data_IF_549887685130
#
_entry.id   IF_549887685130
#
_cell.length_a   1.000
_cell.length_b   1.000
_cell.length_c   1.000
_cell.angle_alpha   90.00
_cell.angle_beta   90.00
_cell.angle_gamma   90.00
#
_symmetry.space_group_name_H-M   'P 1'
#
loop_
_entity.id
_entity.type
_entity.pdbx_description
1 polymer ?
#
# COMPACT_ATOMS: atom_id res chain seq x y z
N UNK A 1 -0.30 13.80 -3.60
CA UNK A 1 0.40 13.05 -2.54
C UNK A 1 -0.63 11.69 -2.29
N UNK A 2 -1.90 12.18 -2.64
CA UNK A 2 -3.07 11.58 -2.46
C UNK A 2 -4.16 10.29 -3.25
N UNK A 3 -3.37 10.36 -4.44
CA UNK A 3 -3.75 8.93 -5.08
C UNK A 3 -3.99 8.05 -4.76
N UNK A 4 -3.12 7.65 -4.21
CA UNK A 4 -3.21 5.77 -3.83
C UNK A 4 -4.54 5.25 -2.66
N UNK A 5 -4.72 6.15 -1.77
CA UNK A 5 -5.78 6.01 -0.88
C UNK A 5 -7.10 6.44 -2.13
N UNK A 6 -7.26 6.78 -3.20
CA UNK A 6 -8.55 6.64 -3.72
C UNK A 6 -8.34 6.17 -4.18
N UNK A 7 -7.61 5.03 -4.58
CA UNK A 7 -7.87 3.44 -5.06
C UNK A 7 -8.53 2.32 -4.34
N UNK A 8 -9.85 1.78 -4.95
CA UNK A 8 -10.97 0.98 -4.37
C UNK A 8 -10.13 -0.36 -3.42
N UNK A 9 -10.04 -0.55 -2.25
CA UNK A 9 -9.58 -1.64 -1.85
C UNK A 9 -7.76 -1.52 -1.39
N UNK A 10 -7.27 -0.24 -1.40
CA UNK A 10 -6.38 0.36 -0.49
C UNK A 10 -6.80 0.99 0.73
N UNK A 11 -6.21 0.11 1.65
CA UNK A 11 -7.03 0.39 3.04
C UNK A 11 -5.69 1.48 4.04
N UNK A 12 -4.22 1.19 3.19
CA UNK A 12 -3.21 1.90 3.92
C UNK A 12 -2.11 2.47 2.85
N UNK A 13 -1.33 3.55 3.32
CA UNK A 13 -0.12 3.62 2.78
C UNK A 13 0.78 3.75 3.83
N UNK A 14 2.21 3.65 3.62
CA UNK A 14 3.38 3.91 4.80
C UNK A 14 4.71 3.75 3.54
N UNK A 15 5.42 4.31 4.76
CA UNK A 15 7.37 4.14 4.28
C UNK A 15 7.31 3.49 4.97
N UNK A 16 8.61 2.26 3.84
CA UNK A 16 9.38 1.18 4.85
C UNK A 16 10.59 1.63 4.42
N UNK A 17 11.04 0.11 4.05
CA UNK A 17 12.82 -0.26 3.49
C UNK A 17 12.69 -1.16 3.61
N UNK A 18 13.00 -1.86 2.08
CA UNK A 18 13.39 -2.48 1.75
C UNK A 18 14.74 -3.76 2.23
N UNK A 19 14.99 -5.17 1.99
CA UNK A 19 15.87 -6.12 2.83
C UNK A 19 17.30 -4.77 2.09
N UNK A 20 17.64 -3.86 1.40
CA UNK A 20 19.08 -3.48 0.95
C UNK A 20 18.72 -2.02 1.36
N UNK A 21 17.74 -1.71 2.34
CA UNK A 21 17.99 -0.99 2.86
C UNK A 21 17.52 0.37 1.77
N UNK A 22 16.98 0.40 0.81
CA UNK A 22 15.80 0.99 -0.05
C UNK A 22 15.06 1.71 0.68
N UNK A 23 14.72 3.12 0.48
CA UNK A 23 13.03 3.57 1.03
C UNK A 23 12.25 2.97 -0.20
N UNK A 24 11.21 2.73 0.40
CA UNK A 24 9.70 2.05 -0.26
C UNK A 24 8.74 3.05 0.28
N UNK A 25 7.76 2.56 -0.49
CA UNK A 25 6.02 2.96 -0.42
C UNK A 25 5.37 1.88 -0.52
N UNK A 26 4.76 1.36 0.95
CA UNK A 26 3.96 0.08 0.88
C UNK A 26 2.75 0.67 1.18
N UNK A 27 1.91 -0.26 0.08
CA UNK A 27 0.62 0.28 0.28
C UNK A 27 -0.05 -1.62 0.24
N UNK A 28 -1.26 -1.26 1.73
CA UNK A 28 -1.89 -2.04 2.05
C UNK A 28 -3.39 -2.27 1.52
N UNK A 29 -3.34 -3.38 1.66
CA UNK A 29 -4.79 -3.30 0.64
C UNK A 29 -5.77 -4.95 0.97
N UNK A 30 -7.18 -4.48 1.16
CA UNK A 30 -7.79 -5.82 1.45
C UNK A 30 -7.63 -7.26 0.93
N UNK A 31 -7.35 -7.35 -0.46
CA UNK A 31 -7.43 -8.03 -1.29
C UNK A 31 -6.14 -7.50 -2.44
N UNK A 32 -5.22 -8.91 -2.83
CA UNK A 32 -4.58 -8.70 -4.05
C UNK A 32 -5.34 -8.46 -5.52
N UNK A 33 -5.49 -7.73 -6.15
CA UNK A 33 -6.72 -7.51 -7.78
C UNK A 33 -5.57 -7.23 -8.47
N UNK A 34 -5.80 -8.33 -9.33
CA UNK A 34 -5.12 -7.50 -10.62
C UNK A 34 -5.30 -5.50 -10.99
N UNK A 35 -6.46 -5.44 -10.78
CA UNK A 35 -7.11 -3.98 -11.11
C UNK A 35 -6.31 -3.26 -10.22
N UNK A 36 -6.33 -3.06 -8.70
CA UNK A 36 -5.33 -2.35 -7.69
C UNK A 36 -3.88 -2.85 -8.40
N UNK A 37 -3.43 -3.88 -8.73
CA UNK A 37 -1.85 -4.02 -9.29
C UNK A 37 -1.37 -2.99 -10.32
N UNK A 38 -2.40 -3.16 -11.40
CA UNK A 38 -2.89 -2.25 -12.67
C UNK A 38 -2.47 -0.63 -12.27
N UNK A 39 -2.83 -0.36 -11.27
CA UNK A 39 -3.24 0.96 -11.10
C UNK A 39 -2.41 1.62 -9.91
N UNK A 40 -1.95 0.77 -9.15
CA UNK A 40 -0.50 0.70 -8.33
C UNK A 40 0.52 1.16 -9.26
N UNK A 41 1.16 2.18 -9.12
CA UNK A 41 2.69 2.33 -10.34
C UNK A 41 3.61 1.25 -9.22
N UNK A 42 4.89 0.75 -10.26
CA UNK A 42 5.54 0.18 -9.18
C UNK A 42 6.58 1.09 -8.63
N UNK A 43 6.75 2.32 -9.04
CA UNK A 43 7.62 3.45 -8.62
C UNK A 43 6.75 4.77 -8.35
N UNK A 44 6.51 5.59 -7.22
CA UNK A 44 6.07 6.44 -6.95
C UNK A 44 7.43 7.88 -6.28
N UNK A 45 7.00 8.70 -6.40
CA UNK A 45 8.27 9.82 -6.67
C UNK A 45 9.59 9.45 -6.77
N UNK A 46 10.16 8.38 -7.50
CA UNK A 46 11.39 7.72 -7.35
C UNK A 46 11.62 6.82 -6.28
N UNK A 47 10.73 6.79 -5.38
CA UNK A 47 10.29 5.38 -4.84
C UNK A 47 10.12 4.29 -4.97
N UNK A 48 10.41 2.80 -4.93
CA UNK A 48 9.73 1.80 -5.21
C UNK A 48 8.11 1.16 -4.37
N UNK A 49 7.30 1.05 -4.96
CA UNK A 49 5.60 0.53 -4.52
C UNK A 49 5.82 -0.96 -4.21
N UNK A 50 5.45 -1.26 -2.96
CA UNK A 50 5.05 -2.41 -2.78
C UNK A 50 4.10 -2.89 -2.18
N UNK A 51 3.02 -3.81 -3.25
CA UNK A 51 1.53 -3.96 -2.41
C UNK A 51 1.22 -5.03 -1.92
N UNK A 52 1.01 -5.05 -0.06
CA UNK A 52 0.77 -6.17 0.61
C UNK A 52 -0.59 -6.22 1.25
N UNK A 53 -1.28 -7.58 0.88
CA UNK A 53 -1.84 -7.70 1.50
C UNK A 53 -2.04 -7.91 3.32
N UNK A 54 -3.12 -6.58 3.70
CA UNK A 54 -3.28 -6.47 5.13
C UNK A 54 -4.72 -7.52 5.41
N UNK A 55 -5.11 -7.23 4.55
CA UNK A 55 -7.22 -7.89 5.20
C UNK A 55 -7.60 -6.86 5.33
N UNK A 56 -8.48 -6.73 6.05
CA UNK A 56 -9.29 -5.69 6.81
C UNK A 56 -8.82 -4.70 7.78
N UNK A 57 -8.61 -3.46 7.91
CA UNK A 57 -8.22 -2.87 8.61
C UNK A 57 -9.17 -2.60 9.68
N UNK A 58 -9.70 -3.04 10.90
CA UNK A 58 -10.59 -2.48 11.33
C UNK A 58 -10.35 -1.90 13.01
N UNK A 59 -11.01 -0.46 13.56
CA UNK A 59 -10.26 -0.11 15.13
C UNK A 59 -10.53 -1.22 15.53
N UNK A 60 -9.31 -1.32 16.35
CA UNK A 60 -9.66 -2.23 17.85
C UNK A 60 -10.45 -1.55 18.43
N UNK A 61 -11.62 -2.41 18.79
CA UNK A 61 -12.97 -2.00 19.78
C UNK A 61 -12.36 -2.06 21.16
N UNK A 62 -12.06 -0.80 21.42
CA UNK A 62 -11.54 -0.36 23.16
C UNK A 62 -12.74 -1.16 24.12
N UNK A 63 -11.82 -1.87 25.05
CA UNK A 63 -12.17 -2.54 26.15
C UNK A 63 -11.36 -1.36 27.40
#
# INVERSE_FOLDING_TARGET
VNDLMAIPGVVGVAVGVLEDSTPCIKVYVVNKTDEIKKRVQSELEGHPVRVEVSGEIKPMSGQ
#
